data_IF_037187837398
#
_entry.id   IF_037187837398
#
_cell.length_a   1.000
_cell.length_b   1.000
_cell.length_c   1.000
_cell.angle_alpha   90.00
_cell.angle_beta   90.00
_cell.angle_gamma   90.00
#
_symmetry.space_group_name_H-M   'P 1'
#
loop_
_entity.id
_entity.type
_entity.pdbx_description
1 polymer ?
#
# COMPACT_ATOMS: atom_id res chain seq x y z
N UNK A 1 -4.62 -13.48 4.67
CA UNK A 1 -4.27 -11.87 4.43
C UNK A 1 -2.50 -10.68 4.93
N UNK A 2 -2.50 -10.80 4.35
CA UNK A 2 -0.78 -10.37 4.37
C UNK A 2 -1.30 -8.78 5.57
N UNK A 3 -0.21 -8.15 6.26
CA UNK A 3 -0.07 -7.90 7.58
C UNK A 3 -0.12 -6.42 7.32
N UNK A 4 -0.60 -5.91 5.68
CA UNK A 4 -1.04 -4.47 5.17
C UNK A 4 -2.11 -3.62 5.86
N UNK A 5 -1.55 -2.31 5.82
CA UNK A 5 -3.09 -1.66 6.10
C UNK A 5 -3.83 -2.16 4.89
N UNK A 6 -5.28 -2.05 5.32
CA UNK A 6 -6.31 -2.82 4.53
C UNK A 6 -7.71 -1.86 4.69
N UNK A 7 -7.36 -0.83 5.67
CA UNK A 7 -8.40 0.14 6.03
C UNK A 7 -7.74 1.27 6.63
N UNK A 8 -7.97 2.17 6.32
CA UNK A 8 -7.59 3.74 7.02
C UNK A 8 -8.86 4.79 6.77
N UNK A 9 -9.49 5.55 7.61
CA UNK A 9 -10.19 6.80 7.25
C UNK A 9 -9.83 7.94 7.98
N UNK A 10 -9.70 9.04 7.90
CA UNK A 10 -10.34 10.54 7.99
C UNK A 10 -11.21 10.96 8.15
N UNK A 11 -12.01 11.01 8.85
CA UNK A 11 -13.44 11.92 8.88
C UNK A 11 -14.18 12.61 9.92
N UNK A 12 -14.29 13.25 10.09
CA UNK A 12 -15.39 14.29 10.27
C UNK A 12 -16.29 13.58 11.50
N UNK A 13 -16.26 14.12 12.41
CA UNK A 13 -16.38 13.50 14.15
C UNK A 13 -18.13 14.30 13.68
N UNK A 14 -19.17 13.22 13.81
CA UNK A 14 -20.57 13.60 13.85
C UNK A 14 -21.04 14.63 15.02
N UNK A 15 -20.56 14.26 16.04
CA UNK A 15 -20.79 15.26 17.71
C UNK A 15 -19.52 15.52 17.50
N UNK A 16 -19.66 16.98 18.77
CA UNK A 16 -18.97 17.64 18.95
C UNK A 16 -18.38 17.18 19.93
N UNK A 17 -16.63 16.73 20.02
CA UNK A 17 -15.91 16.66 21.21
C UNK A 17 -15.95 17.62 22.33
N UNK A 18 -16.02 17.20 23.92
CA UNK A 18 -15.94 18.50 24.20
C UNK A 18 -14.98 18.68 25.18
N UNK A 19 -13.55 17.47 24.87
CA UNK A 19 -11.91 17.05 25.06
C UNK A 19 -11.56 16.61 23.96
N UNK A 20 -10.51 16.82 23.82
CA UNK A 20 -9.13 15.95 23.51
C UNK A 20 -9.18 14.16 23.92
N UNK A 21 -9.47 13.85 25.06
CA UNK A 21 -10.09 12.69 25.31
C UNK A 21 -10.73 12.15 24.87
N UNK A 22 -12.29 12.81 24.56
CA UNK A 22 -13.43 12.60 24.21
C UNK A 22 -13.45 12.15 22.83
N UNK A 23 -12.93 13.08 22.01
CA UNK A 23 -12.59 13.12 20.15
C UNK A 23 -11.39 12.02 20.28
N UNK A 24 -10.43 11.45 20.93
CA UNK A 24 -9.84 10.37 20.85
C UNK A 24 -9.98 9.36 20.92
N UNK A 25 -11.56 9.31 21.91
CA UNK A 25 -12.20 8.12 22.36
C UNK A 25 -12.84 7.69 21.32
N UNK A 26 -13.59 8.71 20.79
CA UNK A 26 -15.05 8.53 19.58
C UNK A 26 -14.13 7.67 18.38
N UNK A 27 -12.72 8.50 18.27
CA UNK A 27 -11.84 7.58 17.18
C UNK A 27 -11.88 6.59 17.21
N UNK A 28 -10.94 5.80 18.67
CA UNK A 28 -10.89 4.66 19.21
C UNK A 28 -11.99 3.67 18.75
N UNK A 29 -13.30 4.27 19.41
CA UNK A 29 -14.46 3.65 18.95
C UNK A 29 -14.70 2.61 17.43
N UNK A 30 -14.72 3.74 16.46
CA UNK A 30 -14.62 3.14 15.32
C UNK A 30 -13.70 2.65 14.75
N UNK A 31 -12.46 2.72 15.18
CA UNK A 31 -11.10 2.10 14.96
C UNK A 31 -11.44 0.51 15.65
N UNK A 32 -11.91 0.63 16.55
CA UNK A 32 -12.35 -0.59 17.44
C UNK A 32 -13.77 -1.81 16.45
N UNK A 33 -14.58 -0.63 15.71
CA UNK A 33 -15.76 -1.43 15.21
C UNK A 33 -15.38 -2.11 13.91
N UNK A 34 -13.86 -1.21 12.85
CA UNK A 34 -13.54 -1.70 11.94
C UNK A 34 -12.36 -2.86 12.12
N UNK A 35 -11.67 -2.74 13.25
CA UNK A 35 -10.99 -3.66 13.68
C UNK A 35 -11.85 -5.81 14.19
N UNK A 36 -12.96 -5.00 14.66
CA UNK A 36 -13.92 -6.89 15.00
C UNK A 36 -14.32 -6.83 13.47
N UNK A 37 -14.95 -5.94 12.49
CA UNK A 37 -15.51 -6.96 11.74
C UNK A 37 -14.57 -7.29 10.64
N UNK A 38 -13.25 -6.56 11.02
CA UNK A 38 -12.38 -7.11 10.02
C UNK A 38 -11.90 -8.08 10.29
N UNK A 39 -11.85 -8.77 11.64
CA UNK A 39 -11.53 -10.11 12.38
C UNK A 39 -12.42 -11.05 11.63
N UNK A 40 -14.11 -11.01 12.04
CA UNK A 40 -14.75 -11.35 11.43
C UNK A 40 -14.90 -12.10 10.04
N UNK A 41 -14.62 -11.10 9.15
CA UNK A 41 -14.09 -11.50 7.58
C UNK A 41 -12.87 -12.38 8.03
N UNK A 42 -11.89 -12.13 8.20
CA UNK A 42 -10.55 -13.20 8.55
C UNK A 42 -11.35 -14.56 8.75
N UNK A 43 -12.07 -14.48 9.87
CA UNK A 43 -12.70 -15.60 10.36
C UNK A 43 -13.38 -16.23 9.09
N UNK A 44 -14.51 -15.79 8.12
CA UNK A 44 -15.54 -16.03 7.49
C UNK A 44 -14.08 -16.86 6.65
N UNK A 45 -13.28 -16.46 6.16
CA UNK A 45 -12.41 -16.83 5.13
C UNK A 45 -11.80 -18.17 5.79
N UNK A 46 -11.48 -18.43 6.90
CA UNK A 46 -10.62 -19.52 7.62
C UNK A 46 -9.47 -18.96 8.18
N UNK A 47 -9.12 -17.82 8.67
CA UNK A 47 -7.32 -16.70 9.05
C UNK A 47 -8.28 -16.37 10.71
N UNK A 48 -8.73 -17.53 11.26
CA UNK A 48 -9.27 -16.80 12.49
C UNK A 48 -7.79 -16.10 13.67
N UNK A 49 -8.34 -14.97 13.65
CA UNK A 49 -7.39 -14.08 14.60
C UNK A 49 -7.19 -14.58 16.44
N UNK A 50 -6.53 -15.30 16.55
CA UNK A 50 -6.22 -15.76 18.22
C UNK A 50 -5.92 -14.75 19.39
N UNK A 51 -4.65 -13.60 19.05
CA UNK A 51 -4.47 -12.74 19.84
C UNK A 51 -5.79 -11.49 19.16
N UNK A 52 -5.07 -10.33 20.54
CA UNK A 52 -5.41 -9.42 20.56
C UNK A 52 -5.05 -8.34 19.23
N UNK A 53 -6.04 -7.71 18.59
CA UNK A 53 -5.50 -6.54 17.60
C UNK A 53 -5.13 -5.84 18.36
N UNK A 54 -3.63 -5.32 18.41
CA UNK A 54 -3.17 -3.61 18.94
C UNK A 54 -3.55 -2.89 18.58
N UNK A 55 -3.92 -1.52 18.86
CA UNK A 55 -4.55 -0.24 18.89
C UNK A 55 -3.97 0.42 18.99
N UNK A 56 -2.92 1.40 18.90
CA UNK A 56 -2.88 2.78 19.45
C UNK A 56 -3.15 4.04 19.78
N UNK A 57 -3.02 4.38 20.57
CA UNK A 57 -4.19 5.91 20.79
C UNK A 57 -2.85 6.62 21.95
N UNK A 58 -2.95 8.01 21.34
CA UNK A 58 -1.68 8.76 22.36
C UNK A 58 -2.16 9.60 23.48
N UNK A 59 -3.73 9.12 23.53
CA UNK A 59 -4.27 9.99 24.97
C UNK A 59 -4.68 8.97 26.33
N UNK A 60 -3.62 9.09 26.89
CA UNK A 60 -3.99 8.03 28.35
C UNK A 60 -5.37 8.16 28.65
N UNK A 61 -5.61 9.42 28.92
CA UNK A 61 -7.40 9.78 29.23
C UNK A 61 -8.26 8.88 28.68
N UNK A 62 -8.31 9.17 27.06
CA UNK A 62 -9.28 8.24 26.82
C UNK A 62 -8.73 6.87 26.66
N UNK A 63 -7.41 6.29 27.00
CA UNK A 63 -7.34 4.64 26.83
C UNK A 63 -7.52 4.19 28.58
N UNK A 64 -7.67 4.91 29.15
CA UNK A 64 -8.09 5.09 30.99
C UNK A 64 -10.16 5.15 30.59
N UNK A 65 -10.13 5.78 30.13
CA UNK A 65 -11.82 5.38 29.69
C UNK A 65 -12.33 4.28 29.26
N UNK A 66 -11.47 4.06 28.20
CA UNK A 66 -11.79 2.78 27.80
C UNK A 66 -11.41 1.51 28.55
N UNK A 67 -10.31 1.24 29.36
CA UNK A 67 -10.30 0.54 30.28
C UNK A 67 -11.15 0.57 31.53
N UNK A 68 -11.84 1.13 32.07
CA UNK A 68 -12.25 1.84 33.15
C UNK A 68 -14.20 1.27 33.51
N UNK A 69 -14.71 0.12 34.16
CA UNK A 69 -15.77 -0.11 34.30
C UNK A 69 -16.50 1.40 35.23
N UNK A 70 -16.03 2.42 35.90
CA UNK A 70 -16.94 2.91 36.71
C UNK A 70 -16.53 4.04 36.01
N UNK A 71 -16.21 4.60 34.38
CA UNK A 71 -16.84 5.98 33.91
C UNK A 71 -18.02 5.71 33.59
N UNK A 72 -19.43 6.86 33.90
CA UNK A 72 -20.22 6.97 32.86
C UNK A 72 -20.80 8.05 32.08
N UNK A 73 -20.16 7.58 31.00
CA UNK A 73 -20.60 8.95 30.06
C UNK A 73 -22.43 9.54 30.20
N UNK A 74 -22.18 11.05 30.15
CA UNK A 74 -23.64 11.41 30.46
C UNK A 74 -24.49 11.40 29.39
N UNK A 75 -23.67 10.88 28.41
CA UNK A 75 -24.63 11.07 27.09
C UNK A 75 -24.91 9.84 26.49
N UNK A 76 -25.88 9.05 25.90
CA UNK A 76 -26.33 8.04 25.57
C UNK A 76 -25.39 7.27 24.30
N UNK A 77 -25.18 8.04 23.18
CA UNK A 77 -24.10 7.77 22.15
C UNK A 77 -22.90 7.46 22.48
N UNK A 78 -22.28 8.04 23.58
CA UNK A 78 -21.08 8.04 24.25
C UNK A 78 -20.83 6.69 24.76
N UNK A 79 -21.90 6.71 25.70
CA UNK A 79 -22.24 5.68 26.64
C UNK A 79 -22.13 3.92 25.87
N UNK A 80 -23.50 4.21 24.96
CA UNK A 80 -23.08 3.06 23.46
C UNK A 80 -21.71 2.58 23.24
N UNK A 81 -21.24 3.95 22.79
CA UNK A 81 -19.62 3.96 21.88
C UNK A 81 -18.56 2.74 23.59
N UNK A 82 -18.85 3.39 24.70
CA UNK A 82 -17.95 3.00 25.88
C UNK A 82 -18.03 1.69 26.31
N UNK A 83 -19.47 1.21 26.31
CA UNK A 83 -19.31 -1.14 26.52
C UNK A 83 -18.99 -1.19 25.08
N UNK A 84 -19.04 -0.97 24.20
CA UNK A 84 -18.53 -1.53 22.80
C UNK A 84 -16.99 -1.55 23.00
N UNK A 85 -16.03 -0.63 23.26
CA UNK A 85 -14.74 -0.44 23.18
C UNK A 85 -14.15 -1.71 24.73
N UNK A 86 -14.48 -1.20 25.32
CA UNK A 86 -14.51 -2.37 27.14
C UNK A 86 -14.81 -3.69 26.92
N UNK A 87 -16.14 -4.06 26.03
CA UNK A 87 -16.68 -5.19 25.87
C UNK A 87 -15.13 -6.11 24.82
N UNK A 88 -15.11 -5.07 23.23
CA UNK A 88 -13.79 -5.41 22.98
C UNK A 88 -12.77 -6.19 23.59
N UNK A 89 -11.93 -5.32 24.52
CA UNK A 89 -10.86 -5.58 25.66
C UNK A 89 -11.20 -6.90 26.20
N UNK A 90 -12.10 -6.77 27.16
CA UNK A 90 -12.56 -7.84 27.86
C UNK A 90 -12.75 -9.16 27.13
N UNK A 91 -13.65 -8.97 25.77
CA UNK A 91 -13.09 -10.17 25.18
C UNK A 91 -11.87 -10.59 24.62
N UNK A 92 -10.74 -9.60 24.74
CA UNK A 92 -9.46 -10.00 24.15
C UNK A 92 -9.26 -10.17 22.78
N UNK A 93 -10.79 -9.39 21.94
CA UNK A 93 -10.35 -8.76 20.10
C UNK A 93 -9.26 -7.41 20.11
N UNK A 94 -9.34 -6.89 21.36
CA UNK A 94 -8.26 -5.98 20.54
C UNK A 94 -7.91 -5.09 21.72
N UNK A 95 -6.41 -4.89 22.03
CA UNK A 95 -5.84 -3.92 22.89
C UNK A 95 -5.09 -2.97 22.71
N UNK A 96 -5.82 -1.45 23.39
CA UNK A 96 -5.44 -0.31 23.88
C UNK A 96 -4.06 -0.42 24.27
N UNK A 97 -3.24 0.13 23.67
CA UNK A 97 -1.61 0.74 24.01
C UNK A 97 -1.24 2.12 23.66
N UNK A 98 -0.62 3.11 24.48
CA UNK A 98 -0.39 3.95 24.61
C UNK A 98 1.17 4.80 23.26
N UNK A 99 0.33 5.17 22.08
CA UNK A 99 2.10 5.80 21.74
C UNK A 99 1.83 7.48 22.05
N UNK A 100 3.33 7.50 22.02
CA UNK A 100 3.45 9.27 22.17
C UNK A 100 2.63 10.05 21.23
N UNK A 101 2.46 11.49 21.33
CA UNK A 101 1.47 11.93 20.03
C UNK A 101 3.10 12.43 19.31
N UNK A 102 4.30 12.65 19.35
CA UNK A 102 5.35 12.22 18.93
C UNK A 102 5.41 11.38 17.69
N UNK A 103 5.02 9.68 17.61
CA UNK A 103 5.39 9.15 17.24
C UNK A 103 4.24 8.49 16.34
N UNK A 104 3.15 9.27 16.85
CA UNK A 104 1.25 8.96 15.98
C UNK A 104 1.18 9.43 14.83
N UNK A 105 1.81 8.27 14.09
CA UNK A 105 1.67 9.22 12.09
C UNK A 105 0.44 9.62 11.97
N UNK A 106 -0.69 8.88 12.93
CA UNK A 106 -2.35 9.22 12.56
C UNK A 106 -2.43 10.90 12.68
N UNK A 107 -1.36 11.57 13.43
CA UNK A 107 -2.11 13.11 13.62
C UNK A 107 -1.80 13.82 12.14
N UNK A 108 -1.39 12.99 11.51
CA UNK A 108 -1.32 14.28 10.32
C UNK A 108 -2.02 14.50 9.29
N UNK A 109 -3.51 13.18 9.59
CA UNK A 109 -4.27 13.07 8.64
C UNK A 109 -5.30 13.69 9.69
N UNK A 110 -5.80 14.18 10.72
CA UNK A 110 -6.55 14.71 11.99
C UNK A 110 -6.61 15.52 12.63
N UNK A 111 -4.95 16.13 12.35
CA UNK A 111 -4.61 17.52 13.44
C UNK A 111 -3.75 18.22 12.82
N UNK A 112 -4.08 20.09 13.07
CA UNK A 112 -3.21 21.09 12.23
C UNK A 112 -2.22 20.30 12.91
N UNK A 113 -0.91 20.22 12.46
CA UNK A 113 0.37 20.47 12.81
C UNK A 113 1.35 21.15 12.62
N UNK A 114 1.93 21.82 13.87
CA UNK A 114 2.76 22.27 13.19
C UNK A 114 4.12 22.40 12.13
N UNK A 115 4.71 23.18 11.41
CA UNK A 115 5.24 23.03 10.00
C UNK A 115 6.27 22.00 10.46
N UNK A 116 6.95 21.86 11.66
CA UNK A 116 8.41 20.94 11.50
C UNK A 116 7.80 19.62 11.72
N UNK A 117 6.68 18.98 12.63
CA UNK A 117 5.71 18.12 12.74
C UNK A 117 4.98 17.48 11.53
N UNK A 118 4.48 18.72 11.21
CA UNK A 118 4.09 18.04 9.55
C UNK A 118 5.18 17.47 8.78
N UNK A 119 6.04 18.43 8.52
CA UNK A 119 7.41 18.09 7.46
C UNK A 119 7.85 16.47 7.67
N UNK A 120 8.03 16.11 9.13
CA UNK A 120 8.57 14.92 10.10
C UNK A 120 7.79 13.94 9.09
N UNK A 121 6.70 13.77 9.69
CA UNK A 121 5.29 12.87 9.13
C UNK A 121 5.73 13.00 7.53
N UNK A 122 5.39 14.18 7.31
CA UNK A 122 5.43 13.51 5.50
C UNK A 122 6.49 13.41 4.74
N UNK A 123 8.29 13.36 5.32
CA UNK A 123 9.48 12.70 5.00
C UNK A 123 9.04 11.26 5.27
N UNK A 124 8.66 10.99 6.76
CA UNK A 124 8.33 9.45 7.17
C UNK A 124 7.41 8.58 6.34
N UNK A 125 6.58 9.13 5.83
CA UNK A 125 5.64 8.77 5.30
C UNK A 125 5.57 8.42 3.37
N UNK A 126 7.01 9.42 3.19
CA UNK A 126 7.28 8.81 1.72
C UNK A 126 7.11 10.21 0.68
N UNK A 127 5.91 11.04 0.87
CA UNK A 127 4.97 11.94 0.47
C UNK A 127 5.32 13.20 0.20
N UNK A 128 6.65 13.83 0.84
CA UNK A 128 7.15 14.77 0.50
C UNK A 128 8.07 14.70 -0.79
N UNK A 129 8.68 13.27 -0.55
CA UNK A 129 9.59 12.67 -1.65
C UNK A 129 8.85 12.89 -3.25
N UNK A 130 7.45 12.19 -2.69
CA UNK A 130 6.93 12.38 -4.03
C UNK A 130 6.26 13.43 -4.95
N UNK A 131 6.11 14.66 -3.81
CA UNK A 131 5.35 15.72 -3.98
C UNK A 131 6.27 16.49 -4.39
N UNK A 132 7.95 16.44 -4.14
CA UNK A 132 8.92 16.70 -4.96
C UNK A 132 9.05 16.57 -6.43
N UNK A 133 9.09 15.48 -6.77
CA UNK A 133 9.16 14.56 -7.79
C UNK A 133 7.99 14.91 -8.96
N UNK A 134 7.06 15.23 -8.45
CA UNK A 134 5.81 15.85 -8.83
C UNK A 134 6.30 17.41 -9.45
N UNK A 135 6.60 17.95 -8.78
CA UNK A 135 6.96 19.29 -8.78
C UNK A 135 7.94 19.21 -10.11
N UNK A 136 8.85 18.37 -10.05
CA UNK A 136 10.12 18.70 -10.63
C UNK A 136 9.37 18.79 -12.38
N UNK A 137 8.85 17.43 -12.32
CA UNK A 137 7.82 17.00 -13.15
C UNK A 137 7.29 17.95 -14.05
N UNK A 138 6.10 19.30 -13.27
CA UNK A 138 5.44 20.06 -13.30
C UNK A 138 6.69 21.11 -13.92
N UNK A 139 7.33 21.36 -13.53
CA UNK A 139 8.61 22.09 -13.83
C UNK A 139 9.56 21.98 -15.28
N UNK A 140 9.55 20.72 -15.78
CA UNK A 140 10.24 20.63 -17.05
C UNK A 140 8.34 20.38 -18.40
N UNK A 141 7.81 20.39 -17.72
CA UNK A 141 6.74 20.49 -18.57
C UNK A 141 6.06 22.35 -18.83
N UNK A 142 6.20 22.72 -17.89
CA UNK A 142 5.86 24.11 -17.80
C UNK A 142 7.13 25.14 -18.71
N UNK A 143 8.00 24.87 -18.59
CA UNK A 143 9.32 25.18 -18.86
C UNK A 143 9.78 25.11 -20.38
N UNK A 144 8.68 23.51 -21.03
CA UNK A 144 9.59 22.78 -22.02
C UNK A 144 10.36 22.43 -22.39
N UNK A 145 11.21 21.98 -21.18
CA UNK A 145 12.15 21.09 -21.06
C UNK A 145 12.39 19.75 -21.13
N UNK A 146 12.83 18.98 -22.16
CA UNK A 146 13.53 17.83 -21.90
C UNK A 146 14.73 17.41 -21.33
N UNK A 147 14.40 16.74 -19.92
CA UNK A 147 15.72 16.45 -19.42
C UNK A 147 16.71 15.19 -19.96
N UNK A 148 17.57 15.09 -19.60
CA UNK A 148 18.46 14.08 -20.22
C UNK A 148 17.85 12.36 -19.46
N UNK A 149 17.91 11.80 -19.90
CA UNK A 149 17.27 10.36 -20.05
C UNK A 149 17.78 9.86 -18.06
N UNK A 150 18.77 9.99 -17.86
CA UNK A 150 19.59 9.79 -16.56
C UNK A 150 18.93 10.70 -15.23
N UNK A 151 18.64 11.73 -15.89
CA UNK A 151 18.10 13.07 -14.97
C UNK A 151 16.06 12.70 -14.87
N UNK A 152 16.15 12.49 -15.76
CA UNK A 152 14.51 11.67 -16.02
C UNK A 152 14.19 10.82 -14.93
N UNK A 153 14.99 9.63 -15.26
CA UNK A 153 14.83 8.57 -14.42
C UNK A 153 14.96 8.58 -13.26
N UNK A 154 16.11 9.39 -12.39
CA UNK A 154 16.23 9.46 -11.39
C UNK A 154 14.90 10.22 -10.29
N UNK A 155 14.24 10.88 -11.05
CA UNK A 155 13.34 11.65 -10.47
C UNK A 155 11.96 10.62 -10.76
N UNK A 156 11.74 10.07 -12.04
CA UNK A 156 10.44 9.22 -12.61
C UNK A 156 10.19 8.35 -11.72
N UNK A 157 11.48 7.35 -10.99
CA UNK A 157 11.01 5.71 -10.54
C UNK A 157 10.47 6.91 -9.08
N UNK A 158 10.52 7.82 -8.38
CA UNK A 158 9.96 8.52 -7.09
C UNK A 158 8.40 8.64 -7.67
N UNK A 159 8.09 9.42 -9.07
CA UNK A 159 7.32 10.59 -9.10
C UNK A 159 6.06 9.14 -9.85
N UNK A 160 6.67 7.67 -10.15
CA UNK A 160 5.78 6.42 -10.25
C UNK A 160 4.82 6.40 -9.17
N UNK A 161 5.01 6.69 -7.74
CA UNK A 161 4.45 6.29 -6.98
C UNK A 161 4.85 5.31 -6.01
N UNK A 162 5.24 4.31 -6.72
CA UNK A 162 5.51 2.99 -6.39
C UNK A 162 6.40 3.21 -4.98
N UNK A 163 7.27 3.90 -4.65
CA UNK A 163 8.28 4.12 -3.57
C UNK A 163 7.65 4.77 -2.35
N UNK A 164 6.50 5.28 -2.33
CA UNK A 164 4.86 5.22 -1.23
C UNK A 164 4.48 4.02 -0.98
N UNK A 165 3.96 3.69 -1.87
CA UNK A 165 3.49 2.63 -1.95
C UNK A 165 4.35 1.38 -0.82
N UNK A 166 5.32 1.32 -1.41
CA UNK A 166 6.45 0.11 -0.41
C UNK A 166 6.43 0.74 0.80
N UNK A 167 6.92 2.10 0.95
CA UNK A 167 7.24 2.47 2.40
C UNK A 167 6.09 2.69 3.49
N UNK A 168 5.23 2.82 2.32
CA UNK A 168 3.46 2.46 3.43
C UNK A 168 3.47 0.96 3.36
N UNK A 169 3.82 0.04 2.47
CA UNK A 169 3.69 -1.39 2.59
C UNK A 169 4.30 -2.05 3.69
N UNK A 170 5.87 -1.40 3.46
CA UNK A 170 6.65 -2.21 4.84
C UNK A 170 6.25 -1.60 6.57
N UNK A 171 5.24 -0.18 6.66
CA UNK A 171 5.10 -0.09 8.02
C UNK A 171 4.23 -1.29 8.39
N UNK A 172 3.56 -1.87 7.60
CA UNK A 172 2.28 -2.48 7.12
C UNK A 172 2.55 -4.50 8.25
N UNK A 173 2.96 -4.68 6.88
CA UNK A 173 3.75 -6.26 6.81
C UNK A 173 5.02 -6.18 7.61
N UNK A 174 5.56 -5.05 8.15
CA UNK A 174 6.83 -5.91 9.43
C UNK A 174 5.90 -5.43 10.49
N UNK A 175 6.39 -6.62 11.28
CA UNK A 175 6.17 -6.88 12.57
C UNK A 175 7.16 -6.13 13.53
N UNK A 176 8.54 -6.48 13.13
CA UNK A 176 9.92 -5.90 13.83
C UNK A 176 10.81 -4.36 13.06
N UNK A 177 10.00 -3.40 13.26
CA UNK A 177 10.74 -2.56 12.88
C UNK A 177 11.70 -2.15 13.10
N UNK A 178 13.35 -2.16 12.68
CA UNK A 178 14.72 -1.80 13.00
C UNK A 178 14.80 -0.47 12.67
N UNK A 179 15.59 0.05 13.32
CA UNK A 179 16.27 1.22 12.83
C UNK A 179 17.10 1.54 11.39
N UNK A 180 17.90 0.22 10.89
CA UNK A 180 18.66 -0.31 10.26
C UNK A 180 17.67 -0.19 8.93
N UNK A 181 16.53 -0.74 9.35
CA UNK A 181 15.41 -1.03 8.05
C UNK A 181 15.44 0.17 7.66
N UNK A 182 14.63 1.13 8.60
CA UNK A 182 14.16 3.06 8.03
C UNK A 182 15.07 3.63 7.74
N UNK A 183 16.56 3.40 8.15
CA UNK A 183 17.41 3.99 7.62
C UNK A 183 17.67 3.75 6.53
N UNK A 184 17.47 2.16 5.50
CA UNK A 184 17.48 1.96 4.08
C UNK A 184 16.70 2.35 3.17
N UNK A 185 14.99 2.60 4.04
CA UNK A 185 14.46 3.02 3.47
C UNK A 185 14.31 4.93 3.12
N UNK A 186 14.37 5.07 3.77
CA UNK A 186 14.93 6.69 4.05
C UNK A 186 16.12 7.28 3.09
N UNK A 187 17.00 6.22 2.94
CA UNK A 187 17.95 6.20 1.89
C UNK A 187 17.60 5.82 0.14
N UNK A 188 16.26 5.04 0.06
CA UNK A 188 16.08 4.96 -1.33
C UNK A 188 16.72 3.50 -1.61
N UNK A 189 17.05 2.51 -0.65
CA UNK A 189 17.41 1.22 -0.71
C UNK A 189 17.13 0.28 -1.94
N UNK A 190 17.73 -0.08 -2.71
CA UNK A 190 17.89 -0.83 -4.21
C UNK A 190 16.16 -1.60 -3.55
N UNK A 191 16.00 -2.30 -3.07
CA UNK A 191 14.90 -2.93 -2.82
C UNK A 191 13.48 -2.23 -3.30
N UNK A 192 13.25 -0.69 -2.94
CA UNK A 192 12.73 0.49 -3.18
C UNK A 192 13.16 0.57 -4.65
N UNK A 193 13.99 1.06 -5.05
CA UNK A 193 14.43 2.07 -5.73
C UNK A 193 14.01 0.83 -7.76
N UNK A 194 14.90 -0.31 -7.27
CA UNK A 194 14.48 -1.45 -8.83
C UNK A 194 12.89 -1.48 -9.04
N UNK A 195 12.20 -1.86 -7.84
CA UNK A 195 10.79 -2.46 -8.64
C UNK A 195 10.52 -0.89 -9.08
N UNK A 196 10.06 0.50 -8.33
CA UNK A 196 9.64 1.76 -8.53
C UNK A 196 10.06 1.80 -10.10
N UNK A 197 11.25 1.71 -10.48
CA UNK A 197 11.99 2.19 -11.61
C UNK A 197 11.07 1.32 -12.58
N UNK A 198 11.10 -0.35 -12.85
CA UNK A 198 10.19 -1.03 -13.40
C UNK A 198 9.09 -0.88 -13.34
N UNK A 199 8.45 -0.25 -12.65
CA UNK A 199 6.89 -0.02 -12.53
C UNK A 199 7.00 1.13 -13.77
N UNK A 200 7.97 2.32 -13.40
CA UNK A 200 7.93 3.36 -13.97
C UNK A 200 8.07 3.23 -15.75
N UNK A 201 9.04 2.42 -16.30
CA UNK A 201 9.75 2.10 -17.27
C UNK A 201 8.47 1.47 -18.38
N UNK A 202 7.97 0.43 -17.46
CA UNK A 202 6.59 -0.32 -17.92
C UNK A 202 5.51 0.50 -18.41
N UNK A 203 5.17 1.38 -17.20
CA UNK A 203 3.89 2.32 -17.84
C UNK A 203 4.44 3.15 -19.16
N UNK A 204 5.83 4.10 -19.26
CA UNK A 204 6.10 4.86 -20.02
C UNK A 204 5.81 4.28 -21.47
N UNK A 205 6.59 3.19 -21.23
CA UNK A 205 6.40 2.34 -22.59
C UNK A 205 5.40 2.06 -22.84
N UNK A 206 3.95 1.89 -22.12
CA UNK A 206 2.99 1.50 -22.67
C UNK A 206 2.00 2.79 -22.79
N UNK A 207 2.28 3.87 -22.26
CA UNK A 207 1.65 4.71 -22.62
C UNK A 207 1.74 5.61 -23.78
N UNK A 208 3.33 6.02 -24.09
CA UNK A 208 3.60 6.68 -25.51
C UNK A 208 2.82 7.61 -26.29
N UNK A 209 2.26 6.48 -27.03
CA UNK A 209 1.54 7.23 -28.32
C UNK A 209 0.46 7.84 -27.49
N UNK A 210 -0.01 7.49 -26.51
CA UNK A 210 -1.30 8.37 -26.11
C UNK A 210 -0.94 9.67 -25.32
N UNK A 211 0.26 9.83 -24.94
CA UNK A 211 1.15 10.68 -24.05
C UNK A 211 1.48 11.75 -24.93
N UNK A 212 2.12 11.31 -26.58
CA UNK A 212 2.44 12.42 -27.37
C UNK A 212 1.16 12.60 -28.30
N UNK A 213 -0.08 12.36 -28.44
CA UNK A 213 -1.08 12.90 -28.64
C UNK A 213 -2.29 13.86 -28.01
N UNK A 214 -1.72 14.01 -26.54
CA UNK A 214 -1.87 14.75 -25.68
C UNK A 214 -1.12 16.13 -25.56
N UNK A 215 0.43 16.14 -26.20
CA UNK A 215 1.24 16.71 -26.27
C UNK A 215 1.84 16.82 -25.34
N UNK A 216 2.08 15.90 -24.17
CA UNK A 216 2.75 15.59 -22.88
C UNK A 216 4.56 15.04 -24.03
N UNK A 217 5.77 15.60 -23.41
CA UNK A 217 6.37 15.42 -23.70
C UNK A 217 8.07 15.45 -22.96
N UNK A 218 7.52 14.57 -22.01
CA UNK A 218 8.28 14.21 -20.93
C UNK A 218 7.71 12.41 -20.10
N UNK A 219 8.68 11.64 -20.99
CA UNK A 219 8.73 10.28 -20.52
C UNK A 219 9.82 9.61 -21.08
N UNK A 220 9.96 8.34 -20.43
CA UNK A 220 11.85 7.54 -20.81
C UNK A 220 12.18 7.45 -21.85
N UNK A 221 10.84 7.69 -22.80
CA UNK A 221 11.47 7.05 -24.04
C UNK A 221 11.48 8.49 -24.97
N UNK A 222 10.82 9.33 -24.84
CA UNK A 222 11.16 11.30 -25.36
C UNK A 222 12.49 11.08 -25.27
N UNK A 223 12.54 11.44 -23.71
CA UNK A 223 13.63 11.77 -23.12
C UNK A 223 15.02 11.31 -23.67
N UNK A 224 15.11 9.53 -23.72
CA UNK A 224 16.32 9.31 -24.60
C UNK A 224 16.83 9.30 -26.04
N UNK A 225 15.39 9.45 -26.73
CA UNK A 225 15.14 9.67 -28.07
C UNK A 225 15.85 11.47 -28.34
N UNK A 226 15.42 12.36 -27.37
CA UNK A 226 16.04 13.73 -27.32
C UNK A 226 17.88 13.77 -27.10
N UNK A 227 17.93 12.74 -26.51
CA UNK A 227 19.24 13.09 -25.82
C UNK A 227 20.13 12.23 -26.62
N UNK A 228 19.78 11.21 -27.61
CA UNK A 228 20.67 10.42 -28.17
C UNK A 228 20.19 10.86 -30.10
N UNK A 229 19.12 10.97 -30.15
CA UNK A 229 18.97 11.50 -31.74
C UNK A 229 18.25 9.82 -31.80
N UNK A 230 17.92 8.97 -31.33
CA UNK A 230 17.88 7.53 -31.63
C UNK A 230 16.00 7.46 -31.86
N UNK A 231 15.71 6.64 -32.95
CA UNK A 231 14.51 5.99 -32.89
C UNK A 231 13.77 5.61 -31.94
N UNK A 232 12.42 5.96 -31.98
CA UNK A 232 11.60 4.99 -31.23
C UNK A 232 11.63 3.59 -30.73
N UNK A 233 11.73 3.40 -31.89
CA UNK A 233 11.85 1.66 -32.03
C UNK A 233 13.67 1.47 -30.81
N UNK A 234 14.42 1.89 -31.07
CA UNK A 234 16.13 1.85 -30.58
C UNK A 234 15.44 2.25 -29.19
N UNK A 235 14.95 3.60 -28.52
CA UNK A 235 14.20 3.72 -27.26
C UNK A 235 13.88 2.62 -26.44
N UNK A 236 12.70 2.20 -27.44
CA UNK A 236 12.21 1.11 -26.77
C UNK A 236 12.96 -0.52 -26.48
N UNK A 237 14.06 -0.47 -27.24
CA UNK A 237 14.67 -1.99 -27.24
C UNK A 237 15.77 -1.22 -25.83
N UNK A 238 16.68 0.05 -25.86
CA UNK A 238 16.96 0.51 -24.44
C UNK A 238 16.25 0.16 -22.83
N UNK A 239 14.73 0.85 -23.67
CA UNK A 239 13.91 0.71 -21.95
C UNK A 239 13.91 -0.81 -21.97
N UNK A 240 14.04 -1.58 -22.80
CA UNK A 240 13.46 -2.84 -22.41
C UNK A 240 14.77 -3.97 -21.68
N UNK A 241 16.29 -3.35 -21.89
CA UNK A 241 17.37 -4.03 -21.94
C UNK A 241 17.39 -3.59 -20.10
N UNK A 242 17.13 -1.92 -19.68
CA UNK A 242 16.75 -1.63 -18.72
C UNK A 242 15.94 -2.10 -17.47
N UNK A 243 15.02 -2.30 -17.95
CA UNK A 243 14.06 -3.43 -17.22
C UNK A 243 14.86 -4.41 -16.89
N UNK A 244 15.37 -5.54 -18.08
CA UNK A 244 16.06 -6.78 -17.26
C UNK A 244 16.81 -6.34 -16.74
N UNK A 245 18.01 -5.12 -17.01
CA UNK A 245 18.69 -4.92 -15.93
C UNK A 245 18.28 -4.39 -14.42
N UNK A 246 17.36 -3.96 -14.21
CA UNK A 246 16.74 -3.44 -13.18
C UNK A 246 15.86 -4.70 -12.24
N UNK A 247 15.85 -6.09 -13.21
CA UNK A 247 15.12 -7.20 -12.58
C UNK A 247 16.23 -8.28 -12.03
N UNK A 248 18.00 -8.28 -12.84
CA UNK A 248 19.18 -8.77 -12.15
C UNK A 248 19.41 -7.46 -10.68
N UNK A 249 19.43 -6.53 -10.67
CA UNK A 249 20.04 -5.51 -10.35
C UNK A 249 18.87 -6.26 -8.59
N UNK A 250 17.64 -5.71 -8.78
CA UNK A 250 16.48 -6.36 -7.86
C UNK A 250 16.66 -7.81 -6.94
N UNK A 251 17.17 -9.14 -8.37
CA UNK A 251 17.35 -10.59 -7.80
C UNK A 251 18.92 -10.76 -7.16
N UNK A 252 19.75 -9.39 -7.18
CA UNK A 252 21.07 -9.47 -6.51
C UNK A 252 20.75 -8.82 -4.67
N UNK A 253 19.87 -7.65 -4.59
CA UNK A 253 18.98 -6.93 -3.88
C UNK A 253 18.54 -8.51 -2.85
N UNK A 254 18.07 -9.73 -2.88
CA UNK A 254 17.04 -10.44 -2.62
C UNK A 254 18.13 -11.45 -1.66
N UNK A 255 19.59 -11.88 -2.57
CA UNK A 255 20.36 -12.69 -2.26
C UNK A 255 21.32 -12.13 -0.84
N UNK A 256 21.41 -11.26 -0.74
CA UNK A 256 22.23 -10.42 0.49
C UNK A 256 20.58 -9.26 1.03
N UNK A 257 19.68 -9.74 1.55
CA UNK A 257 18.87 -8.93 2.15
C UNK A 257 19.22 -7.95 3.00
N UNK A 258 18.91 -6.45 2.77
CA UNK A 258 19.00 -5.61 4.01
C UNK A 258 18.07 -5.90 5.26
N UNK A 259 17.70 -5.32 6.24
CA UNK A 259 17.61 -5.64 7.31
C UNK A 259 15.54 -5.54 7.00
N UNK A 260 14.69 -5.82 6.15
CA UNK A 260 13.86 -6.41 5.73
C UNK A 260 13.40 -8.09 6.02
N UNK A 261 12.05 -7.88 6.42
CA UNK A 261 11.15 -9.54 6.42
C UNK A 261 11.29 -9.34 5.12
N UNK A 262 10.82 -11.32 5.02
CA UNK A 262 10.78 -11.84 3.44
C UNK A 262 9.54 -11.56 3.22
N UNK A 263 8.26 -10.96 3.92
CA UNK A 263 6.84 -10.80 3.25
C UNK A 263 7.13 -9.17 2.86
N UNK A 264 7.87 -8.13 3.10
CA UNK A 264 7.79 -6.91 2.66
C UNK A 264 8.84 -7.03 1.32
N UNK A 265 9.72 -7.68 0.96
CA UNK A 265 11.03 -8.06 -0.04
C UNK A 265 9.61 -8.77 -1.11
N UNK A 266 8.87 -9.32 -0.78
CA UNK A 266 8.43 -9.98 -1.71
C UNK A 266 6.79 -9.12 -2.52
N UNK A 267 6.44 -8.46 -1.57
CA UNK A 267 5.56 -6.96 -2.13
C UNK A 267 6.29 -6.17 -2.73
N UNK A 268 7.40 -6.38 -2.15
CA UNK A 268 8.25 -5.26 -3.57
C UNK A 268 8.86 -5.96 -4.83
N UNK A 269 9.02 -7.44 -5.11
CA UNK A 269 8.89 -8.05 -6.28
C UNK A 269 7.75 -7.54 -6.98
N UNK A 270 6.68 -8.23 -6.04
CA UNK A 270 5.20 -7.87 -7.08
C UNK A 270 4.67 -6.44 -7.17
N UNK A 271 5.47 -5.74 -6.94
CA UNK A 271 5.13 -4.37 -7.17
C UNK A 271 5.34 -4.19 -8.76
N UNK A 272 6.88 -4.65 -9.30
CA UNK A 272 7.43 -5.51 -10.30
C UNK A 272 6.53 -5.91 -11.52
N UNK A 273 6.69 -6.89 -10.63
CA UNK A 273 5.38 -8.16 -11.54
C UNK A 273 3.67 -7.54 -12.08
N UNK A 274 3.58 -6.87 -11.06
CA UNK A 274 1.79 -6.16 -10.78
C UNK A 274 2.36 -4.99 -12.16
N UNK A 275 3.46 -4.80 -12.28
CA UNK A 275 3.83 -3.53 -13.11
C UNK A 275 3.38 -4.14 -14.80
N UNK A 276 4.22 -5.35 -15.14
CA UNK A 276 4.02 -6.14 -16.05
C UNK A 276 2.75 -6.57 -16.53
N UNK A 277 1.67 -6.49 -15.43
CA UNK A 277 0.53 -7.44 -15.77
C UNK A 277 -0.11 -6.20 -16.27
N UNK A 278 0.22 -4.75 -15.46
CA UNK A 278 -0.25 -3.85 -15.15
C UNK A 278 -0.72 -3.16 -17.35
N UNK A 279 0.91 -3.48 -17.98
CA UNK A 279 1.12 -2.44 -18.70
C UNK A 279 1.82 -2.95 -20.27
N UNK A 280 1.82 -4.53 -19.89
CA UNK A 280 2.16 -5.71 -21.12
C UNK A 280 1.51 -5.31 -22.60
N UNK A 281 -0.32 -4.65 -22.45
CA UNK A 281 -1.29 -4.43 -22.98
C UNK A 281 -1.82 -3.10 -23.47
N UNK A 282 -0.96 -2.45 -22.75
CA UNK A 282 -1.52 -1.08 -22.82
C UNK A 282 -1.64 -0.46 -21.76
N UNK A 283 -2.33 0.33 -21.33
CA UNK A 283 -2.98 1.24 -19.99
C UNK A 283 -4.29 0.83 -19.74
N UNK A 284 -3.36 -0.21 -18.74
CA UNK A 284 -4.61 -0.66 -17.58
C UNK A 284 -5.43 -0.15 -16.70
N UNK A 285 -4.39 0.96 -15.88
CA UNK A 285 -5.25 1.93 -15.06
C UNK A 285 -6.00 3.12 -15.79
N UNK A 286 -5.43 4.25 -16.50
CA UNK A 286 -5.99 4.90 -16.65
C UNK A 286 -7.16 5.11 -18.09
N UNK A 287 -6.61 3.93 -18.95
CA UNK A 287 -7.63 3.81 -19.85
C UNK A 287 -8.25 2.14 -20.46
N UNK A 288 -8.15 1.24 -19.15
CA UNK A 288 -8.51 -0.27 -19.24
C UNK A 288 -9.17 -0.87 -20.59
N UNK A 289 -8.16 -1.50 -21.45
CA UNK A 289 -8.78 -2.41 -22.79
C UNK A 289 -9.65 -3.55 -21.81
N UNK A 290 -10.40 -4.40 -22.79
CA UNK A 290 -11.10 -5.51 -22.83
C UNK A 290 -10.35 -6.72 -21.74
N UNK A 291 -8.80 -6.38 -22.34
CA UNK A 291 -8.37 -7.20 -21.21
C UNK A 291 -7.53 -7.10 -20.12
N UNK A 292 -7.65 -6.12 -19.38
CA UNK A 292 -7.55 -5.24 -18.33
C UNK A 292 -8.90 -5.96 -17.62
N UNK A 293 -9.36 -5.18 -17.55
CA UNK A 293 -11.16 -5.38 -17.41
C UNK A 293 -11.35 -6.84 -17.36
N UNK A 294 -11.18 -7.70 -17.91
CA UNK A 294 -11.51 -9.54 -17.87
C UNK A 294 -10.69 -9.87 -16.51
N UNK A 295 -9.34 -9.50 -16.39
CA UNK A 295 -8.79 -10.03 -15.57
C UNK A 295 -8.75 -9.52 -13.91
N UNK A 296 -9.56 -8.28 -14.24
CA UNK A 296 -10.10 -7.56 -12.89
C UNK A 296 -11.62 -8.78 -12.20
N UNK A 297 -12.22 -9.07 -13.22
CA UNK A 297 -13.44 -9.76 -13.20
C UNK A 297 -12.88 -10.99 -12.88
N UNK A 298 -11.92 -11.59 -13.38
CA UNK A 298 -11.54 -13.21 -12.93
C UNK A 298 -10.99 -13.43 -11.75
N UNK A 299 -10.19 -12.51 -11.23
CA UNK A 299 -9.75 -12.15 -10.03
C UNK A 299 -10.34 -11.96 -9.02
N UNK A 300 -10.96 -11.09 -9.10
CA UNK A 300 -12.10 -10.31 -7.91
C UNK A 300 -13.26 -10.64 -8.15
N UNK A 301 -14.21 -10.37 -9.18
CA UNK A 301 -15.72 -10.50 -9.21
C UNK A 301 -16.14 -12.07 -9.42
N UNK A 302 -15.44 -12.62 -10.50
CA UNK A 302 -15.82 -14.09 -10.77
C UNK A 302 -15.51 -15.29 -9.95
N UNK A 303 -16.08 -16.12 -8.98
CA UNK A 303 -15.62 -16.88 -8.22
C UNK A 303 -15.43 -18.57 -9.43
N UNK A 304 -14.29 -18.75 -9.04
CA UNK A 304 -13.38 -20.53 -9.58
C UNK A 304 -14.53 -20.57 -9.50
N UNK A 305 -15.52 -21.35 -10.44
CA UNK A 305 -16.30 -22.84 -10.51
C UNK A 305 -15.41 -23.57 -10.33
N UNK A 306 -16.12 -24.55 -9.09
CA UNK A 306 -15.10 -26.11 -8.43
C UNK A 306 -16.12 -26.93 -9.29
N UNK A 307 -15.48 -27.57 -10.07
CA UNK A 307 -16.05 -29.11 -10.88
C UNK A 307 -16.59 -29.68 -9.88
N UNK A 308 -18.14 -29.96 -9.74
CA UNK A 308 -18.29 -30.78 -8.70
C UNK A 308 -18.44 -32.32 -9.57
N UNK A 309 -17.10 -33.20 -9.22
CA UNK A 309 -16.41 -34.17 -9.03
C UNK A 309 -16.05 -34.75 -8.37
N UNK A 310 -16.75 -35.54 -7.29
CA UNK A 310 -16.57 -35.83 -5.98
C UNK A 310 -17.52 -36.76 -5.43
N UNK A 311 -19.26 -37.15 -5.65
CA UNK A 311 -19.93 -37.68 -5.54
C UNK A 311 -20.46 -39.26 -6.69
N UNK A 312 -20.38 -39.02 -7.77
CA UNK A 312 -20.09 -40.53 -8.28
C UNK A 312 -19.59 -40.98 -8.58
N UNK A 313 -17.85 -40.91 -8.20
CA UNK A 313 -16.73 -42.18 -8.53
C UNK A 313 -16.57 -42.75 -7.37
N UNK A 314 -16.94 -42.62 -6.28
CA UNK A 314 -17.17 -44.01 -5.13
C UNK A 314 -18.12 -44.89 -5.54
N UNK A 315 -19.05 -45.04 -6.35
CA UNK A 315 -19.67 -46.17 -7.10
C UNK A 315 -19.11 -47.09 -7.89
N UNK A 316 -18.75 -46.50 -8.68
CA UNK A 316 -17.94 -47.07 -9.74
C UNK A 316 -16.67 -48.12 -9.47
N UNK A 317 -15.83 -47.28 -8.40
CA UNK A 317 -14.68 -48.23 -8.68
C UNK A 317 -15.06 -49.20 -7.62
N UNK A 318 -15.81 -49.25 -6.43
CA UNK A 318 -16.70 -50.55 -5.96
C UNK A 318 -17.10 -51.60 -7.00
N UNK A 319 -17.84 -51.47 -7.87
CA UNK A 319 -18.63 -52.41 -8.95
C UNK A 319 -17.28 -53.01 -9.40
N UNK A 320 -16.03 -52.51 -9.48
CA UNK A 320 -14.81 -52.69 -10.76
C UNK A 320 -14.11 -54.01 -9.99
N UNK A 321 -13.65 -53.50 -8.39
CA UNK A 321 -13.08 -54.38 -7.67
C UNK A 321 -14.19 -55.79 -7.19
N UNK A 322 -15.25 -55.81 -7.35
CA UNK A 322 -16.30 -56.57 -7.17
C UNK A 322 -16.37 -57.99 -8.57
N UNK A 323 -15.64 -57.63 -9.46
CA UNK A 323 -15.82 -58.47 -10.66
C UNK A 323 -13.98 -59.02 -11.11
N UNK A 324 -13.16 -59.19 -9.70
CA UNK A 324 -11.87 -59.75 -10.55
C UNK A 324 -11.48 -60.80 -9.15
#
# INVERSE_FOLDING_TARGET
IGSGVFSWASKKQQSVAQSSAEAEYVSASLATSQTIWLRRILEDIGEKQKEATVMFCDNKSAIDIAKNPVYHSRTRHIAIKHHFIRDAIEDGEVELKFCKSEDQVADIFTKALPKDKFNYFREMLGWADLCKSFLQEAKWNHEKVTPTFDEYIQNAWISSSGAVLLVHSYFLVTEKISKEAIHCLDNHHGILQWPCTILRLYNDFSTLSAELERGEVTNALTCYMHETGQSEKLAGQHISQMIEECWMKMNKELISPPPFEENFTEIAVDLARIALCQYQYGDAHSSPGVIARNRIFSVILVPIQLLETAQNTTTEWKSLLASS
#
